data_IF_391774667786
#
_entry.id   IF_391774667786
#
_cell.length_a   1.000
_cell.length_b   1.000
_cell.length_c   1.000
_cell.angle_alpha   90.00
_cell.angle_beta   90.00
_cell.angle_gamma   90.00
#
_symmetry.space_group_name_H-M   'P 1'
#
loop_
_entity.id
_entity.type
_entity.pdbx_description
1 polymer ?
#
# COMPACT_ATOMS: atom_id res chain seq x y z
N UNK A 1 -10.44 12.10 -25.09
CA UNK A 1 -10.53 11.47 -24.00
C UNK A 1 -10.83 9.59 -24.39
N UNK A 2 -10.45 8.66 -24.38
CA UNK A 2 -10.86 7.30 -24.69
C UNK A 2 -11.29 6.95 -23.35
N UNK A 3 -12.61 7.51 -23.22
CA UNK A 3 -13.30 7.21 -21.43
C UNK A 3 -12.94 5.51 -21.48
N UNK A 4 -12.67 5.83 -20.07
CA UNK A 4 -12.22 4.40 -19.75
C UNK A 4 -13.16 3.45 -19.68
N UNK A 5 -13.41 2.68 -20.26
CA UNK A 5 -14.79 1.95 -19.75
C UNK A 5 -14.80 1.16 -18.11
N UNK A 6 -15.50 1.25 -17.19
CA UNK A 6 -15.56 0.62 -16.33
C UNK A 6 -15.53 -0.97 -16.03
N UNK A 7 -16.31 -1.69 -17.26
CA UNK A 7 -16.09 -2.75 -17.34
C UNK A 7 -14.91 -3.33 -17.93
N UNK A 8 -14.20 -2.62 -18.84
CA UNK A 8 -13.05 -3.15 -18.96
C UNK A 8 -11.54 -2.98 -17.94
N UNK A 9 -11.86 -1.68 -17.24
CA UNK A 9 -10.82 -1.26 -15.96
C UNK A 9 -10.89 -2.32 -15.06
N UNK A 10 -12.54 -3.12 -14.61
CA UNK A 10 -12.57 -3.89 -13.72
C UNK A 10 -12.10 -5.12 -14.26
N UNK A 11 -12.06 -5.63 -15.44
CA UNK A 11 -11.32 -6.64 -16.16
C UNK A 11 -9.81 -6.94 -16.06
N UNK A 12 -9.59 -5.76 -16.17
CA UNK A 12 -8.16 -5.18 -16.04
C UNK A 12 -7.34 -5.25 -14.73
N UNK A 13 -8.57 -4.72 -13.60
CA UNK A 13 -8.42 -5.30 -12.08
C UNK A 13 -8.25 -6.48 -11.76
N UNK A 14 -9.30 -7.49 -12.13
CA UNK A 14 -9.12 -8.78 -11.78
C UNK A 14 -7.91 -9.52 -12.61
N UNK A 15 -7.28 -9.16 -13.59
CA UNK A 15 -6.64 -10.23 -14.46
C UNK A 15 -5.39 -9.68 -13.34
N UNK A 16 -4.84 -8.39 -12.75
CA UNK A 16 -4.05 -7.88 -11.93
C UNK A 16 -3.73 -8.61 -10.91
N UNK A 17 -5.09 -8.89 -10.26
CA UNK A 17 -5.45 -9.84 -8.56
C UNK A 17 -5.04 -11.03 -9.07
N UNK A 18 -5.43 -11.68 -9.96
CA UNK A 18 -5.27 -13.38 -10.53
C UNK A 18 -3.62 -13.15 -10.68
N UNK A 19 -3.18 -12.20 -11.64
CA UNK A 19 -1.91 -12.32 -11.60
C UNK A 19 -1.12 -12.10 -10.53
N UNK A 20 -0.64 -11.57 -9.23
CA UNK A 20 -0.29 -11.33 -8.30
C UNK A 20 -0.57 -12.49 -7.40
N UNK A 21 -1.25 -12.85 -7.08
CA UNK A 21 -1.78 -14.49 -6.64
C UNK A 21 -0.72 -15.75 -6.97
N UNK A 22 -0.76 -15.80 -8.69
CA UNK A 22 -0.11 -16.54 -9.16
C UNK A 22 1.30 -16.33 -8.83
N UNK A 23 1.75 -15.45 -8.63
CA UNK A 23 2.63 -14.97 -8.60
C UNK A 23 3.40 -15.54 -6.77
N UNK A 24 2.69 -14.59 -5.83
CA UNK A 24 2.44 -15.46 -4.30
C UNK A 24 2.49 -16.47 -4.36
N UNK A 25 1.72 -17.38 -5.10
CA UNK A 25 1.95 -18.98 -5.07
C UNK A 25 2.81 -19.40 -5.32
N UNK A 26 3.62 -18.85 -6.67
CA UNK A 26 5.03 -19.44 -7.39
C UNK A 26 6.51 -18.51 -6.08
N UNK A 27 6.51 -18.00 -6.07
CA UNK A 27 7.18 -16.95 -4.57
C UNK A 27 7.41 -17.99 -3.50
N UNK A 28 6.05 -18.24 -3.07
CA UNK A 28 6.36 -19.24 -2.12
C UNK A 28 6.75 -20.32 -1.74
N UNK A 29 6.73 -20.73 -3.19
CA UNK A 29 7.35 -22.61 -3.27
C UNK A 29 9.09 -22.29 -3.89
N UNK A 30 9.34 -21.04 -4.38
CA UNK A 30 10.80 -21.26 -4.57
C UNK A 30 11.69 -20.31 -3.49
N UNK A 31 11.31 -19.31 -2.51
CA UNK A 31 11.42 -19.03 -1.16
C UNK A 31 11.90 -20.62 -0.49
N UNK A 32 10.74 -21.75 -0.56
CA UNK A 32 11.19 -22.51 0.11
C UNK A 32 12.31 -23.20 0.07
N UNK A 33 12.57 -23.50 -1.24
CA UNK A 33 13.87 -24.20 -1.64
C UNK A 33 15.07 -23.71 -1.47
N UNK A 34 15.29 -21.81 -1.75
CA UNK A 34 16.22 -20.94 -1.56
C UNK A 34 16.23 -21.14 -0.02
N UNK A 35 16.09 -21.04 1.33
CA UNK A 35 16.07 -21.24 2.54
C UNK A 35 17.78 -21.59 2.75
N UNK A 36 18.45 -22.08 1.96
CA UNK A 36 19.57 -22.26 2.44
C UNK A 36 20.95 -21.15 1.81
N UNK A 37 20.51 -20.47 1.35
CA UNK A 37 21.61 -19.42 0.67
C UNK A 37 21.37 -17.72 0.46
N UNK A 38 21.09 -17.10 1.31
CA UNK A 38 21.01 -15.55 1.19
C UNK A 38 20.13 -14.97 1.30
N UNK A 39 20.01 -14.59 2.83
CA UNK A 39 18.40 -14.18 3.16
C UNK A 39 18.04 -12.69 2.44
N UNK A 40 16.85 -12.71 2.03
CA UNK A 40 15.87 -11.41 1.63
C UNK A 40 16.32 -9.76 2.78
N UNK A 41 15.59 -8.99 2.27
CA UNK A 41 16.06 -8.34 3.26
C UNK A 41 14.82 -8.12 3.51
N UNK A 42 14.62 -7.37 5.34
CA UNK A 42 12.93 -7.71 5.90
C UNK A 42 12.26 -6.66 6.17
N UNK A 43 11.28 -6.40 5.75
CA UNK A 43 10.29 -5.77 6.38
C UNK A 43 9.97 -5.35 7.73
N UNK A 44 11.31 -5.44 8.49
CA UNK A 44 10.96 -5.73 9.76
C UNK A 44 10.64 -4.27 10.59
N UNK A 45 10.46 -4.35 12.07
CA UNK A 45 10.05 -3.11 12.56
C UNK A 45 10.89 -2.13 12.74
N UNK A 46 12.19 -2.30 12.88
CA UNK A 46 13.75 -1.21 12.65
C UNK A 46 12.98 -0.84 11.08
N UNK A 47 13.27 -1.67 9.94
CA UNK A 47 12.93 -1.16 8.97
C UNK A 47 11.39 -0.05 8.71
N UNK A 48 10.44 -0.58 9.23
CA UNK A 48 8.97 -0.21 8.93
C UNK A 48 9.07 1.38 10.09
N UNK A 49 9.91 1.23 10.95
CA UNK A 49 10.09 2.53 12.19
C UNK A 49 10.98 3.78 11.18
N UNK A 50 12.09 3.12 10.65
CA UNK A 50 12.83 3.88 10.14
C UNK A 50 12.19 5.28 9.07
N UNK A 51 11.19 3.83 8.11
CA UNK A 51 10.43 5.01 6.90
C UNK A 51 9.71 6.33 7.51
N UNK A 52 8.63 5.15 9.07
CA UNK A 52 8.04 6.08 9.34
C UNK A 52 8.80 7.77 10.05
N UNK A 53 9.65 7.35 10.93
CA UNK A 53 10.37 8.54 10.83
C UNK A 53 11.24 9.45 10.34
N UNK A 54 11.28 9.10 8.76
CA UNK A 54 11.57 9.30 7.74
C UNK A 54 10.47 10.42 7.13
N UNK A 55 9.44 10.29 7.50
CA UNK A 55 8.03 10.78 6.95
C UNK A 55 7.88 11.76 8.13
N UNK A 56 7.93 11.62 9.39
CA UNK A 56 7.91 12.32 10.66
C UNK A 56 9.02 13.62 10.33
N UNK A 57 10.12 13.25 10.04
CA UNK A 57 11.36 14.42 9.35
C UNK A 57 10.56 15.44 8.52
N UNK A 58 10.25 14.84 7.61
CA UNK A 58 9.73 15.35 6.44
C UNK A 58 8.39 16.49 6.42
N UNK A 59 7.69 16.20 7.76
CA UNK A 59 6.40 16.91 7.98
C UNK A 59 6.81 17.50 8.72
N UNK A 60 8.10 17.45 9.66
CA UNK A 60 8.21 19.25 10.91
C UNK A 60 8.92 19.88 9.71
N UNK A 61 9.63 19.83 8.86
CA UNK A 61 9.91 20.94 7.76
C UNK A 61 8.93 21.87 7.60
N UNK A 62 7.56 21.44 6.37
CA UNK A 62 6.97 22.49 5.66
C UNK A 62 5.66 23.01 6.64
N UNK A 63 6.04 22.02 7.91
CA UNK A 63 4.57 22.43 8.80
C UNK A 63 4.43 23.59 9.84
N UNK A 64 5.52 23.18 10.55
CA UNK A 64 5.54 23.67 12.12
C UNK A 64 5.16 23.47 12.99
N UNK A 65 4.32 22.35 12.43
CA UNK A 65 2.92 21.89 13.63
C UNK A 65 3.66 21.04 14.66
N UNK A 66 3.27 21.11 15.57
CA UNK A 66 3.28 20.28 17.19
C UNK A 66 2.88 18.91 16.78
N UNK A 67 3.46 18.08 17.25
CA UNK A 67 3.42 16.42 17.27
C UNK A 67 1.48 16.15 17.87
N UNK A 68 1.02 15.54 16.71
CA UNK A 68 -0.19 15.32 17.24
C UNK A 68 -0.36 14.35 18.44
N UNK A 69 -1.35 14.64 19.84
CA UNK A 69 -1.23 13.99 20.33
C UNK A 69 -1.86 12.63 19.84
N UNK A 70 -1.78 11.35 20.49
CA UNK A 70 -1.84 10.06 19.72
C UNK A 70 -1.13 9.57 18.69
N UNK A 71 -0.64 10.24 18.68
CA UNK A 71 0.29 10.04 16.69
C UNK A 71 1.24 8.67 16.61
N UNK A 72 1.92 8.56 18.02
CA UNK A 72 2.72 7.26 18.72
C UNK A 72 1.93 6.30 18.23
N UNK A 73 0.72 6.14 18.93
CA UNK A 73 -0.29 4.96 19.08
C UNK A 73 -0.35 4.84 17.56
N UNK A 74 -0.57 5.92 17.05
CA UNK A 74 -1.25 5.46 15.52
C UNK A 74 -0.30 4.67 14.82
N UNK A 75 1.12 5.30 14.77
CA UNK A 75 2.13 4.67 14.45
C UNK A 75 2.25 3.11 14.55
N UNK A 76 2.57 2.75 15.94
CA UNK A 76 2.39 1.75 16.80
C UNK A 76 2.03 1.06 16.22
N UNK A 77 0.25 1.31 15.80
CA UNK A 77 -0.57 0.84 15.49
C UNK A 77 -0.58 0.12 14.28
N UNK A 78 0.15 0.78 13.30
CA UNK A 78 0.39 0.31 11.57
C UNK A 78 1.24 -0.45 11.96
N UNK A 79 2.51 -0.08 12.67
CA UNK A 79 3.58 -1.15 12.34
C UNK A 79 3.08 -2.81 12.87
N UNK A 80 2.59 -2.71 14.12
CA UNK A 80 2.02 -3.79 14.79
C UNK A 80 1.37 -4.57 13.67
N UNK A 81 0.12 -3.75 12.99
CA UNK A 81 -0.57 -4.00 12.38
C UNK A 81 0.03 -4.54 10.62
N UNK A 82 1.23 -4.58 10.55
CA UNK A 82 1.67 -4.89 9.45
C UNK A 82 2.67 -5.97 9.93
N UNK A 83 3.23 -6.17 11.17
CA UNK A 83 3.93 -6.99 11.58
C UNK A 83 3.43 -8.48 12.03
N UNK A 84 1.91 -8.30 12.40
CA UNK A 84 1.29 -8.93 12.76
C UNK A 84 0.73 -10.18 11.80
N UNK A 85 0.94 -9.72 10.26
CA UNK A 85 0.89 -10.19 9.04
C UNK A 85 1.77 -11.12 8.62
N UNK A 86 1.84 -12.64 8.28
CA UNK A 86 2.44 -13.84 8.17
C UNK A 86 3.41 -12.83 7.00
N UNK A 87 5.04 -12.55 7.44
CA UNK A 87 6.05 -12.57 6.56
C UNK A 87 6.11 -13.59 5.47
N UNK A 88 5.92 -12.80 4.10
CA UNK A 88 5.66 -13.64 2.58
C UNK A 88 6.97 -12.88 1.97
N UNK A 89 7.24 -13.78 0.53
CA UNK A 89 7.83 -12.91 -0.68
C UNK A 89 7.27 -11.59 -1.56
N UNK A 90 7.96 -10.36 -1.07
CA UNK A 90 7.59 -8.78 -1.51
C UNK A 90 8.45 -9.19 -2.98
N UNK A 91 7.68 -8.48 -3.62
CA UNK A 91 8.18 -7.71 -5.02
C UNK A 91 8.54 -6.00 -5.01
N UNK A 92 7.45 -5.35 -4.22
CA UNK A 92 7.77 -3.87 -3.92
C UNK A 92 6.86 -3.00 -5.18
N UNK A 93 7.50 -3.69 -6.32
CA UNK A 93 7.42 -2.86 -7.28
C UNK A 93 6.42 -3.54 -8.77
N UNK A 94 4.98 -3.95 -8.37
CA UNK A 94 3.88 -4.73 -9.02
C UNK A 94 4.27 -4.35 -10.38
N UNK A 95 5.00 -4.48 -11.67
CA UNK A 95 4.62 -3.99 -13.00
C UNK A 95 2.86 -4.22 -13.67
N UNK A 96 2.03 -4.90 -13.23
CA UNK A 96 1.00 -5.25 -13.26
C UNK A 96 -0.11 -4.52 -12.54
N UNK A 97 0.45 -3.33 -11.64
CA UNK A 97 -0.51 -1.64 -11.91
C UNK A 97 -0.27 -1.40 -13.05
N UNK A 98 1.09 -1.30 -13.88
CA UNK A 98 0.87 -0.48 -14.98
C UNK A 98 -0.09 -0.99 -16.19
N UNK A 99 0.15 -2.33 -15.95
CA UNK A 99 -1.14 -3.15 -16.84
C UNK A 99 -2.70 -2.97 -16.40
N UNK A 100 -2.70 -2.89 -14.80
CA UNK A 100 -4.63 -2.48 -14.38
C UNK A 100 -4.83 -1.15 -15.06
N UNK A 101 -3.82 -0.11 -15.31
CA UNK A 101 -3.62 1.20 -15.54
C UNK A 101 -3.93 1.60 -17.01
N UNK A 102 -3.58 0.67 -17.53
CA UNK A 102 -4.11 0.48 -19.28
C UNK A 102 -2.75 0.88 -19.54
N UNK A 103 -1.64 1.29 -19.11
CA UNK A 103 0.06 2.12 -19.53
C UNK A 103 1.04 0.62 -19.77
N UNK A 104 0.47 -0.25 -19.68
CA UNK A 104 1.68 -1.62 -20.11
C UNK A 104 0.93 -2.51 -20.46
N UNK A 105 1.68 -4.00 -20.83
CA UNK A 105 1.22 -5.02 -21.26
C UNK A 105 0.45 -5.69 -20.18
N UNK A 106 -1.04 -6.55 -20.90
CA UNK A 106 -1.61 -7.25 -20.22
C UNK A 106 -1.32 -8.11 -19.21
N UNK A 107 -1.63 -7.73 -17.57
CA UNK A 107 -1.62 -8.28 -16.33
C UNK A 107 -0.66 -9.69 -16.39
N UNK A 108 -1.53 -10.47 -17.47
CA UNK A 108 -1.07 -11.72 -17.73
C UNK A 108 0.49 -12.04 -18.40
N UNK A 109 0.60 -10.98 -18.86
CA UNK A 109 2.36 -11.62 -19.45
C UNK A 109 2.92 -10.83 -18.23
N UNK A 110 2.60 -10.42 -17.50
CA UNK A 110 3.70 -9.62 -16.24
C UNK A 110 4.13 -10.74 -15.21
N UNK A 111 3.36 -11.86 -15.33
CA UNK A 111 3.04 -13.26 -14.35
C UNK A 111 4.45 -14.01 -15.14
N UNK A 112 5.32 -13.90 -16.01
CA UNK A 112 6.47 -15.16 -16.80
C UNK A 112 7.47 -14.36 -17.14
N UNK A 113 8.45 -14.49 -16.59
CA UNK A 113 9.54 -14.12 -16.78
C UNK A 113 10.69 -13.61 -15.64
N UNK A 114 12.19 -13.20 -16.18
CA UNK A 114 12.67 -12.35 -15.12
C UNK A 114 11.94 -12.02 -13.74
N UNK A 115 10.91 -11.02 -14.24
CA UNK A 115 10.20 -10.56 -13.09
C UNK A 115 9.63 -11.60 -12.00
N UNK A 116 9.68 -12.74 -11.64
CA UNK A 116 9.45 -13.51 -10.46
C UNK A 116 10.18 -13.20 -9.06
N UNK A 117 11.51 -12.59 -9.37
CA UNK A 117 12.54 -12.93 -8.55
C UNK A 117 11.83 -11.86 -6.93
N UNK A 118 11.74 -12.50 -5.90
CA UNK A 118 11.33 -11.67 -4.85
C UNK A 118 12.55 -10.95 -4.36
N UNK A 119 12.04 -9.37 -3.76
CA UNK A 119 12.96 -8.55 -3.59
C UNK A 119 12.79 -7.89 -1.80
N UNK A 120 12.98 -8.41 -1.03
CA UNK A 120 12.57 -8.34 -0.02
C UNK A 120 11.42 -9.20 0.77
N UNK A 121 11.61 -9.60 2.17
CA UNK A 121 10.38 -10.35 3.04
C UNK A 121 9.42 -9.51 3.38
N UNK A 122 7.96 -9.63 3.64
CA UNK A 122 7.09 -8.54 4.73
C UNK A 122 5.45 -8.98 4.55
N UNK A 123 4.53 -8.11 4.91
CA UNK A 123 3.89 -8.16 5.16
C UNK A 123 2.63 -8.77 3.84
N UNK A 124 2.07 -9.92 4.12
CA UNK A 124 1.32 -10.74 2.88
C UNK A 124 0.63 -9.40 2.17
N UNK A 125 -0.23 -9.08 2.99
CA UNK A 125 -1.05 -7.51 2.00
C UNK A 125 -0.14 -6.51 1.78
N UNK A 126 1.32 -6.41 1.49
CA UNK A 126 2.02 -5.47 0.91
C UNK A 126 1.80 -5.40 -0.44
N UNK A 127 1.64 -5.96 -1.20
CA UNK A 127 1.75 -6.00 -2.85
C UNK A 127 0.58 -5.69 -3.73
N UNK A 128 -0.37 -6.14 -2.64
CA UNK A 128 -1.86 -6.16 -3.12
C UNK A 128 -2.18 -4.63 -2.48
N UNK A 129 -1.81 -4.26 -1.41
CA UNK A 129 -1.85 -2.74 -1.10
C UNK A 129 -1.26 -1.75 -2.06
N UNK A 130 -0.26 -2.24 -2.29
CA UNK A 130 0.69 -1.29 -3.88
C UNK A 130 -0.26 -1.51 -5.18
N UNK A 131 -1.14 -2.69 -5.35
CA UNK A 131 -1.67 -3.08 -6.48
C UNK A 131 -3.43 -2.31 -6.42
N UNK A 132 -3.72 -2.41 -5.19
CA UNK A 132 -5.06 -1.84 -5.36
C UNK A 132 -5.37 -0.45 -4.58
N UNK A 133 -4.43 -0.23 -4.04
CA UNK A 133 -4.45 1.52 -3.49
C UNK A 133 -3.44 2.17 -4.25
N UNK A 134 -2.88 2.21 -5.22
CA UNK A 134 -2.25 3.20 -5.78
C UNK A 134 -2.77 4.27 -6.13
N UNK A 135 -2.38 5.73 -6.10
CA UNK A 135 -3.33 6.37 -6.34
C UNK A 135 -3.52 6.77 -7.74
N UNK A 136 -2.78 6.29 -8.62
CA UNK A 136 -2.60 6.58 -9.88
C UNK A 136 -3.42 5.50 -10.61
N UNK A 137 -4.13 4.58 -10.28
CA UNK A 137 -5.53 4.04 -10.49
C UNK A 137 -6.77 4.77 -10.28
N UNK A 138 -7.23 4.37 -11.57
CA UNK A 138 -8.27 5.58 -11.46
C UNK A 138 -9.53 4.78 -11.14
N UNK A 139 -9.66 4.05 -9.83
CA UNK A 139 -10.85 2.97 -9.51
C UNK A 139 -11.49 3.50 -8.58
N UNK A 140 -12.71 3.39 -8.08
CA UNK A 140 -13.88 3.50 -7.39
C UNK A 140 -13.07 2.58 -5.94
N UNK A 141 -14.31 3.21 -5.25
CA UNK A 141 -14.04 1.91 -3.60
C UNK A 141 -14.82 0.44 -4.38
N UNK A 142 -15.36 0.44 -4.68
CA UNK A 142 -16.82 -0.82 -5.06
C UNK A 142 -15.50 -1.52 -6.12
N UNK A 143 -15.04 -0.67 -7.30
CA UNK A 143 -14.07 -1.79 -8.00
C UNK A 143 -12.69 -2.36 -7.18
N UNK A 144 -12.58 -2.28 -6.33
CA UNK A 144 -11.61 -2.05 -5.34
C UNK A 144 -11.85 -2.81 -4.48
N UNK A 145 -13.16 -3.00 -3.45
CA UNK A 145 -13.69 -4.01 -2.93
C UNK A 145 -14.03 -4.87 -3.53
N UNK A 146 -14.22 -5.13 -4.63
CA UNK A 146 -14.96 -6.39 -5.72
C UNK A 146 -13.49 -7.24 -5.94
N UNK A 147 -12.25 -6.55 -5.98
CA UNK A 147 -11.10 -7.29 -6.93
C UNK A 147 -11.09 -7.42 -5.21
N UNK A 148 -10.64 -7.01 -4.22
CA UNK A 148 -9.90 -7.85 -3.01
C UNK A 148 -10.85 -9.05 -2.42
N UNK A 149 -11.98 -8.66 -2.51
CA UNK A 149 -12.91 -9.78 -1.80
C UNK A 149 -12.49 -11.31 -2.97
N UNK A 150 -12.47 -10.75 -4.25
CA UNK A 150 -12.54 -12.32 -4.88
C UNK A 150 -10.04 -12.83 -4.47
N UNK A 151 -9.36 -12.05 -4.62
CA UNK A 151 -8.45 -12.18 -4.31
C UNK A 151 -8.61 -12.93 -2.78
N UNK A 152 -9.45 -12.50 -1.16
CA UNK A 152 -9.63 -12.86 -0.42
C UNK A 152 -9.94 -13.90 -0.41
N UNK A 153 -11.17 -14.55 -1.10
CA UNK A 153 -11.83 -15.78 -1.29
C UNK A 153 -10.54 -16.77 -1.72
N UNK A 154 -9.55 -16.66 -2.97
CA UNK A 154 -9.03 -17.49 -3.29
C UNK A 154 -8.45 -17.43 -2.07
N UNK A 155 -7.45 -16.60 -1.73
CA UNK A 155 -6.20 -16.54 -0.54
C UNK A 155 -6.47 -17.54 0.72
N UNK A 156 -7.88 -17.35 1.32
CA UNK A 156 -8.28 -18.09 1.99
C UNK A 156 -8.25 -19.90 2.10
N UNK A 157 -8.62 -20.18 1.07
CA UNK A 157 -8.67 -21.41 0.38
C UNK A 157 -7.10 -22.25 0.12
N UNK A 158 -6.48 -21.49 -0.47
CA UNK A 158 -5.09 -21.92 -0.37
C UNK A 158 -3.99 -21.91 0.44
N UNK A 159 -4.21 -21.02 1.64
CA UNK A 159 -3.71 -21.05 3.06
C UNK A 159 -4.00 -21.29 3.94
N UNK A 160 -3.00 -22.02 4.95
CA UNK A 160 -2.69 -21.89 5.97
C UNK A 160 -2.07 -20.72 6.69
N UNK A 161 -2.15 -19.56 5.80
CA UNK A 161 -0.90 -18.82 6.60
C UNK A 161 -1.78 -17.14 6.00
N UNK A 162 -3.02 -17.07 6.06
CA UNK A 162 -3.25 -15.70 6.20
C UNK A 162 -3.42 -15.21 7.59
N UNK A 163 -3.32 -16.36 8.60
CA UNK A 163 -3.72 -16.34 9.85
C UNK A 163 -5.26 -16.02 9.99
N UNK A 164 -5.86 -17.08 10.96
CA UNK A 164 -7.19 -17.04 11.35
C UNK A 164 -7.80 -15.84 10.89
N UNK A 165 -7.41 -14.95 12.04
CA UNK A 165 -8.52 -13.71 11.62
C UNK A 165 -8.71 -13.29 10.67
N UNK A 166 -7.23 -12.84 9.66
CA UNK A 166 -8.04 -12.30 8.46
C UNK A 166 -8.31 -13.50 7.36
N UNK A 167 -8.58 -14.57 7.87
CA UNK A 167 -9.24 -15.75 6.70
C UNK A 167 -10.40 -16.09 7.17
N UNK A 168 -11.04 -15.45 8.19
CA UNK A 168 -12.40 -15.52 8.69
C UNK A 168 -13.53 -14.46 8.56
N UNK A 169 -12.32 -13.14 8.58
CA UNK A 169 -13.58 -12.25 8.34
C UNK A 169 -12.84 -10.94 7.31
N UNK A 170 -13.34 -11.29 6.35
CA UNK A 170 -12.87 -9.85 5.11
C UNK A 170 -13.03 -8.10 5.34
N UNK A 171 -13.75 -8.00 6.53
CA UNK A 171 -13.58 -6.63 7.08
C UNK A 171 -12.38 -6.80 7.77
N UNK A 172 -12.02 -7.32 8.75
CA UNK A 172 -10.67 -7.87 9.31
C UNK A 172 -9.00 -7.46 8.05
N UNK A 173 -9.57 -8.62 6.90
CA UNK A 173 -8.26 -8.29 5.96
C UNK A 173 -8.85 -6.78 5.17
N UNK A 174 -9.78 -6.09 4.69
CA UNK A 174 -10.29 -4.98 4.39
C UNK A 174 -8.93 -4.05 5.09
N UNK A 175 -9.32 -4.13 6.98
CA UNK A 175 -8.37 -3.27 6.97
C UNK A 175 -7.22 -3.46 7.81
N UNK A 176 -7.12 -4.53 7.61
CA UNK A 176 -4.92 -4.41 7.59
C UNK A 176 -5.02 -4.32 6.48
N UNK A 177 -5.20 -4.43 5.07
CA UNK A 177 -5.13 -3.83 3.77
C UNK A 177 -5.15 -2.61 3.68
N UNK A 178 -5.88 -1.60 3.99
CA UNK A 178 -5.70 0.15 4.36
C UNK A 178 -5.47 0.52 4.74
N UNK A 179 -4.86 -0.30 6.20
CA UNK A 179 -3.77 0.15 6.95
C UNK A 179 -2.09 -0.20 6.30
N UNK A 180 -1.90 -1.19 5.91
CA UNK A 180 -0.95 -1.77 5.02
C UNK A 180 -0.83 -0.25 4.07
N UNK A 181 -1.55 0.03 2.91
CA UNK A 181 -1.56 0.80 1.86
C UNK A 181 -1.02 2.19 2.70
N UNK A 182 -1.93 2.60 3.70
CA UNK A 182 -1.74 3.72 4.49
C UNK A 182 -0.09 3.88 4.83
N UNK A 183 0.61 3.03 5.41
CA UNK A 183 2.31 2.37 5.64
C UNK A 183 2.89 2.84 4.49
N UNK A 184 2.56 2.27 3.72
CA UNK A 184 3.28 2.79 2.40
C UNK A 184 3.26 4.44 1.44
N UNK A 185 1.85 4.66 1.94
CA UNK A 185 1.81 6.07 1.39
C UNK A 185 2.82 6.67 2.23
N UNK A 186 2.87 6.29 3.51
CA UNK A 186 3.44 7.56 4.67
C UNK A 186 5.16 7.57 3.95
N UNK A 187 5.53 6.36 3.40
CA UNK A 187 6.74 5.87 3.39
C UNK A 187 7.11 6.48 1.78
N UNK A 188 5.92 7.08 1.05
CA UNK A 188 6.25 7.35 -0.39
C UNK A 188 6.45 8.50 0.04
N UNK A 189 5.71 9.11 0.88
CA UNK A 189 5.83 10.64 1.12
C UNK A 189 6.99 11.09 1.84
N UNK A 190 7.42 10.46 2.78
CA UNK A 190 8.79 10.68 3.77
C UNK A 190 9.93 10.60 2.64
N UNK A 191 9.95 9.33 1.69
CA UNK A 191 11.00 9.52 0.39
C UNK A 191 10.77 10.96 -0.15
N UNK A 192 10.01 11.18 -1.02
CA UNK A 192 9.74 12.32 -1.91
C UNK A 192 10.17 13.57 -1.03
N UNK A 193 9.65 13.82 0.06
CA UNK A 193 10.02 14.95 0.80
C UNK A 193 11.72 15.51 1.42
N UNK A 194 12.23 13.69 1.66
CA UNK A 194 13.32 13.84 1.34
C UNK A 194 14.57 14.39 0.25
N UNK A 195 13.87 13.75 -0.67
CA UNK A 195 14.58 14.30 -2.22
C UNK A 195 14.24 15.83 -2.19
N UNK A 196 13.22 16.05 -2.28
CA UNK A 196 13.17 17.07 -2.33
C UNK A 196 13.38 18.51 -1.05
N UNK A 197 14.62 17.98 -0.39
CA UNK A 197 15.32 18.62 0.33
C UNK A 197 16.27 19.21 -0.58
N UNK A 198 16.92 18.91 -1.22
CA UNK A 198 17.85 19.00 -2.62
C UNK A 198 17.52 19.89 -3.58
N UNK A 199 15.98 19.45 -4.17
CA UNK A 199 15.55 20.31 -5.72
C UNK A 199 14.17 20.80 -5.26
N UNK A 200 13.73 21.18 -4.23
CA UNK A 200 12.63 21.59 -3.57
C UNK A 200 11.61 21.05 -3.90
N UNK A 201 10.28 21.55 -3.25
CA UNK A 201 9.15 20.48 -3.02
C UNK A 201 7.93 20.74 -3.99
N UNK A 202 8.58 22.11 -5.09
CA UNK A 202 7.44 22.35 -6.23
C UNK A 202 7.47 21.32 -7.70
N UNK A 203 8.46 20.52 -7.80
CA UNK A 203 8.69 19.08 -8.42
C UNK A 203 7.98 18.22 -8.15
N UNK A 204 8.14 17.71 -7.10
CA UNK A 204 7.45 16.78 -6.52
C UNK A 204 5.61 16.77 -5.79
N UNK A 205 4.99 18.02 -6.17
CA UNK A 205 3.81 17.97 -5.84
C UNK A 205 2.75 17.50 -6.31
N UNK A 206 2.91 17.06 -7.33
CA UNK A 206 1.99 16.37 -8.27
C UNK A 206 1.96 14.87 -7.78
N UNK A 207 3.18 14.20 -7.45
CA UNK A 207 3.27 13.33 -7.15
C UNK A 207 2.76 13.16 -5.35
N UNK A 208 2.66 14.15 -4.35
CA UNK A 208 2.93 13.95 -3.33
C UNK A 208 1.45 14.33 -3.09
N UNK A 209 0.35 15.39 -3.78
CA UNK A 209 -1.06 15.49 -3.67
C UNK A 209 -1.47 14.27 -3.49
N UNK A 210 -1.80 13.35 -4.83
CA UNK A 210 -2.39 11.70 -4.43
C UNK A 210 -2.49 10.82 -3.58
N UNK A 211 -0.75 10.92 -3.10
CA UNK A 211 -0.53 9.91 -2.02
C UNK A 211 -1.48 10.24 -0.28
N UNK A 212 -1.13 11.74 -0.65
CA UNK A 212 -1.42 12.40 0.96
C UNK A 212 -3.57 12.40 0.98
N UNK A 213 -3.43 12.46 -0.35
CA UNK A 213 -5.51 12.19 -0.48
C UNK A 213 -5.66 10.83 0.47
N UNK A 214 -5.18 9.65 -0.65
CA UNK A 214 -5.58 8.48 -0.24
C UNK A 214 -5.04 7.92 1.05
N UNK A 215 -4.03 8.52 1.94
CA UNK A 215 -3.80 7.90 3.04
C UNK A 215 -4.80 9.11 3.96
N UNK A 216 -5.12 9.71 3.63
CA UNK A 216 -6.01 10.97 4.27
C UNK A 216 -7.52 10.41 4.35
N UNK A 217 -7.87 9.59 3.36
CA UNK A 217 -9.27 9.02 3.23
C UNK A 217 -9.14 7.13 3.76
N UNK A 218 -7.47 7.11 4.44
CA UNK A 218 -7.82 5.74 5.07
C UNK A 218 -7.85 6.08 6.31
N UNK A 219 -7.31 7.19 6.92
CA UNK A 219 -7.01 7.76 8.48
C UNK A 219 -8.42 8.72 8.82
N UNK A 220 -9.11 8.86 8.39
CA UNK A 220 -10.56 9.74 8.40
C UNK A 220 -11.77 8.43 8.67
N UNK A 221 -11.42 6.98 7.79
CA UNK A 221 -11.97 5.81 8.48
C UNK A 221 -11.83 5.12 9.82
N UNK A 222 -10.70 5.22 10.59
CA UNK A 222 -10.52 4.52 11.31
C UNK A 222 -10.37 5.62 12.31
N UNK A 223 -11.10 5.52 13.70
CA UNK A 223 -10.61 6.74 14.35
C UNK A 223 -9.32 6.88 15.44
N UNK A 224 -8.89 5.59 15.40
CA UNK A 224 -7.07 5.49 16.17
C UNK A 224 -5.90 5.74 15.41
N UNK A 225 -6.46 6.23 13.75
CA UNK A 225 -5.06 6.92 12.88
C UNK A 225 -5.74 8.79 12.73
N UNK A 226 -6.99 9.10 13.07
CA UNK A 226 -7.45 10.45 12.76
C UNK A 226 -6.23 11.37 13.31
N UNK A 227 -5.14 11.18 14.65
CA UNK A 227 -3.86 12.02 14.79
C UNK A 227 -3.06 12.61 13.08
N UNK A 228 -2.77 11.49 11.96
CA UNK A 228 -2.18 11.29 10.83
C UNK A 228 -2.68 12.24 10.38
N UNK A 229 -3.92 13.07 10.07
CA UNK A 229 -4.54 14.00 9.53
C UNK A 229 -3.80 15.23 9.61
N UNK A 230 -3.35 15.66 10.11
CA UNK A 230 -2.95 16.53 10.59
C UNK A 230 -1.41 17.18 10.21
N UNK A 231 -0.64 15.77 9.77
CA UNK A 231 0.34 16.09 9.49
C UNK A 231 0.39 15.41 8.03
N UNK A 232 -0.98 15.25 7.34
CA UNK A 232 -1.56 14.61 5.70
C UNK A 232 -1.27 15.86 5.00
N UNK A 233 -2.30 16.52 5.95
CA UNK A 233 -3.19 18.23 5.42
C UNK A 233 -2.37 19.05 4.39
N UNK A 234 -1.29 19.32 4.64
CA UNK A 234 -0.42 20.29 3.90
C UNK A 234 0.20 19.47 2.62
N UNK A 235 0.35 18.23 2.34
CA UNK A 235 0.45 17.51 1.16
C UNK A 235 -0.65 17.27 0.33
N UNK A 236 -1.69 17.40 0.75
CA UNK A 236 -3.16 16.90 0.27
C UNK A 236 -3.59 18.26 -1.26
N UNK A 237 -2.87 19.11 -0.97
CA UNK A 237 -3.65 20.55 -1.82
C UNK A 237 -5.04 20.82 -0.81
N UNK A 238 -5.55 22.28 -1.78
CA UNK A 238 -6.29 22.93 -1.10
C UNK A 238 -7.83 22.65 -0.68
N UNK A 239 -7.76 21.45 -0.79
CA UNK A 239 -9.19 20.26 -0.73
C UNK A 239 -9.79 19.97 0.70
N UNK A 240 -9.25 20.05 1.65
CA UNK A 240 -9.66 19.37 2.93
C UNK A 240 -9.85 20.59 3.87
N UNK A 241 -9.70 21.33 3.25
CA UNK A 241 -10.64 23.12 3.93
C UNK A 241 -12.01 22.91 3.42
N UNK A 242 -12.78 22.21 4.62
CA UNK A 242 -14.30 22.39 4.62
C UNK A 242 -15.25 21.14 5.08
N UNK A 243 -15.49 20.69 5.82
CA UNK A 243 -16.02 19.56 6.26
C UNK A 243 -16.20 18.95 7.95
N UNK A 244 -15.48 19.85 8.76
CA UNK A 244 -15.60 19.29 10.24
C UNK A 244 -16.54 20.47 10.31
N UNK A 245 -17.70 20.18 10.89
CA UNK A 245 -18.62 20.53 11.69
C UNK A 245 -18.55 19.99 12.98
N UNK A 246 -18.26 20.47 13.70
CA UNK A 246 -18.07 20.26 15.53
C UNK A 246 -19.54 19.35 15.80
#
# INVERSE_FOLDING_TARGET
MHHDDPAERQQRLRAAVQALQAWQAAAHDALRDEAQGGGLPRLDEPALRAALALFLQACAQPTGAARPRGLDRALDLLVSGALAQPAVALRRAWPAAAGARGDGPPAADAASGPAIRPTLRGPWLFDLAGLLMDPSLACGEEERIDAAVRWWQQARRSAPALGQALAEDFGECWRALEWTALLQQLQRIGALCAQAQDEGLAPHTAALAPLARTASGIALRYAPLAPLLVLLEPFAGQGLSRGFTF
#
